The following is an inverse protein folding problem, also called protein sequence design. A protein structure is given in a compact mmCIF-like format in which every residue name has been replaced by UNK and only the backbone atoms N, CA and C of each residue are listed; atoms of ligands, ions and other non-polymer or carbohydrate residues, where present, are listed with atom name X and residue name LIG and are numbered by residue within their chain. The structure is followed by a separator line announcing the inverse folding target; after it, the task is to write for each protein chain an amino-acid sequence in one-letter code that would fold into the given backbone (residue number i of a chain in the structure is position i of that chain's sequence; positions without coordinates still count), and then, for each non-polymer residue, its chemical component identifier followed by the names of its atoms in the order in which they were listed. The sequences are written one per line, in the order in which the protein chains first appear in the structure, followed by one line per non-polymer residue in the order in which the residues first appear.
data_IF_000597148868
#
_entry.id   IF_000597148868
#
_cell.length_a   1.000
_cell.length_b   1.000
_cell.length_c   1.000
_cell.angle_alpha   90.00
_cell.angle_beta   90.00
_cell.angle_gamma   90.00
#
_symmetry.space_group_name_H-M   'P 1'
#
loop_
_entity.id
_entity.type
_entity.pdbx_description
1 polymer ?
#
# COMPACT_ATOMS: atom_id res chain seq x y z
N UNK A 1 -43.20 -4.56 11.69
CA UNK A 1 -41.95 -4.45 12.65
C UNK A 1 -40.45 -5.16 11.47
N UNK A 2 -40.97 -6.52 10.81
CA UNK A 2 -40.24 -7.05 9.56
C UNK A 2 -40.18 -5.94 8.58
N UNK A 3 -40.76 -5.52 7.94
CA UNK A 3 -40.78 -4.40 6.90
C UNK A 3 -39.62 -3.51 7.08
N UNK A 4 -39.98 -2.90 8.21
CA UNK A 4 -39.05 -1.87 8.86
C UNK A 4 -37.00 -2.54 8.87
N UNK A 5 -37.17 -3.42 9.66
CA UNK A 5 -36.22 -3.79 9.62
C UNK A 5 -35.37 -4.23 8.26
N UNK A 6 -36.00 -4.49 7.20
CA UNK A 6 -35.22 -5.12 6.11
C UNK A 6 -35.25 -4.08 5.20
N UNK A 7 -35.92 -2.63 5.47
CA UNK A 7 -35.47 -1.23 4.84
C UNK A 7 -34.13 -0.68 4.99
N UNK A 8 -34.26 -0.91 6.61
CA UNK A 8 -32.91 -0.68 7.13
C UNK A 8 -31.72 -1.16 6.55
N UNK A 9 -31.64 -2.64 6.61
CA UNK A 9 -30.59 -3.71 6.56
C UNK A 9 -30.27 -2.84 4.57
N UNK A 10 -31.35 -2.66 4.00
CA UNK A 10 -30.64 -2.82 2.64
C UNK A 10 -30.08 -1.55 2.09
N UNK A 11 -30.59 -0.34 3.37
CA UNK A 11 -30.02 1.21 2.95
C UNK A 11 -28.50 0.79 3.59
N UNK A 12 -28.38 0.14 4.58
CA UNK A 12 -26.84 0.05 5.78
C UNK A 12 -25.99 -0.52 4.22
N UNK A 13 -26.89 -1.78 3.51
CA UNK A 13 -25.91 -2.48 2.89
C UNK A 13 -25.25 -1.78 1.70
N UNK A 14 -25.86 -1.01 1.41
CA UNK A 14 -25.65 0.34 -0.44
C UNK A 14 -24.70 1.04 0.29
N UNK A 15 -24.62 2.00 1.27
CA UNK A 15 -24.38 2.69 1.90
C UNK A 15 -22.56 2.35 2.14
N UNK A 16 -22.61 1.18 2.66
CA UNK A 16 -21.17 0.11 3.50
C UNK A 16 -20.96 -0.60 1.94
N UNK A 17 -21.26 -0.98 0.89
CA UNK A 17 -21.09 -0.93 -0.75
C UNK A 17 -20.64 0.12 -1.46
N UNK A 18 -21.28 1.36 -1.33
CA UNK A 18 -20.59 2.41 -1.52
C UNK A 18 -19.03 2.87 -1.41
N UNK A 19 -18.89 2.58 0.20
CA UNK A 19 -17.54 2.76 0.49
C UNK A 19 -16.62 1.51 -0.03
N UNK A 20 -17.12 0.57 -0.27
CA UNK A 20 -15.84 -0.72 -0.54
C UNK A 20 -15.45 -0.85 -2.10
N UNK A 21 -16.20 0.44 -2.59
CA UNK A 21 -16.05 0.27 -4.25
C UNK A 21 -15.24 1.94 -4.60
N UNK A 22 -15.80 2.89 -3.61
CA UNK A 22 -14.80 3.83 -3.93
C UNK A 22 -12.85 3.07 -3.53
N UNK A 23 -12.93 2.40 -2.01
CA UNK A 23 -11.97 2.01 -1.48
C UNK A 23 -11.12 0.93 -2.46
N UNK A 24 -11.98 0.36 -3.03
CA UNK A 24 -11.38 -0.57 -4.28
C UNK A 24 -10.98 0.28 -5.69
N UNK A 25 -11.53 1.08 -5.98
CA UNK A 25 -11.44 1.88 -7.24
C UNK A 25 -10.18 2.30 -6.99
N UNK A 26 -10.03 3.58 -5.84
CA UNK A 26 -9.23 3.94 -5.01
C UNK A 26 -8.20 3.10 -5.60
N UNK A 27 -7.73 1.96 -4.82
CA UNK A 27 -6.42 1.22 -4.58
C UNK A 27 -6.26 0.86 -6.35
N UNK A 28 -7.08 0.29 -6.82
CA UNK A 28 -7.33 -0.20 -7.99
C UNK A 28 -6.18 1.52 -9.35
N UNK A 29 -6.74 2.33 -8.93
CA UNK A 29 -5.82 3.41 -9.75
C UNK A 29 -4.90 3.55 -9.15
N UNK A 30 -4.16 3.65 -8.07
CA UNK A 30 -3.24 3.74 -6.53
C UNK A 30 -2.10 2.57 -7.64
N UNK A 31 -2.35 1.52 -7.92
CA UNK A 31 -1.68 0.32 -8.41
C UNK A 31 -0.74 1.04 -9.58
N UNK A 32 -0.86 1.99 -9.99
CA UNK A 32 -0.07 2.93 -11.49
C UNK A 32 0.57 4.16 -10.47
N UNK A 33 0.55 4.57 -9.12
CA UNK A 33 1.18 5.88 -8.81
C UNK A 33 2.04 6.26 -9.21
N UNK A 34 3.52 5.34 -8.98
CA UNK A 34 4.50 5.69 -10.10
C UNK A 34 4.15 6.00 -10.85
N UNK A 35 3.84 5.48 -11.88
CA UNK A 35 4.03 5.76 -13.50
C UNK A 35 2.56 7.15 -13.63
N UNK A 36 1.59 7.47 -12.79
CA UNK A 36 0.82 8.96 -12.70
C UNK A 36 1.68 9.69 -12.42
N UNK A 37 2.32 9.69 -11.31
CA UNK A 37 3.46 10.80 -10.37
C UNK A 37 4.52 11.01 -12.09
N UNK A 38 5.20 10.18 -12.14
CA UNK A 38 6.20 10.50 -13.05
C UNK A 38 5.70 10.93 -14.40
N UNK A 39 4.46 10.72 -15.04
CA UNK A 39 3.73 11.35 -16.06
C UNK A 39 3.17 12.82 -15.85
N UNK A 40 2.56 13.04 -14.72
CA UNK A 40 2.41 14.06 -13.96
C UNK A 40 3.73 15.52 -13.74
N UNK A 41 5.22 14.73 -13.38
CA UNK A 41 5.91 15.67 -13.32
C UNK A 41 7.30 15.32 -14.37
N UNK A 42 7.02 15.32 -15.38
CA UNK A 42 7.64 15.01 -16.65
C UNK A 42 8.90 15.57 -16.69
N UNK A 43 9.01 16.98 -16.42
CA UNK A 43 10.15 18.12 -15.94
C UNK A 43 10.72 17.86 -15.28
N UNK A 44 10.23 17.46 -13.96
CA UNK A 44 11.22 16.60 -12.57
C UNK A 44 12.28 15.46 -12.88
N UNK A 45 11.43 14.93 -14.26
CA UNK A 45 12.29 13.05 -14.31
C UNK A 45 13.18 13.42 -15.40
N UNK A 46 13.25 14.39 -16.08
CA UNK A 46 14.01 14.92 -17.29
C UNK A 46 15.69 14.37 -16.56
N UNK A 47 16.62 13.39 -17.64
CA UNK A 47 17.61 13.27 -17.27
C UNK A 47 18.27 13.07 -18.66
N UNK A 48 19.61 13.31 -18.57
CA UNK A 48 20.72 13.25 -19.66
C UNK A 48 21.56 12.18 -19.59
N UNK A 49 22.01 11.56 -20.42
CA UNK A 49 22.54 10.27 -20.63
C UNK A 49 24.26 10.94 -19.91
N UNK A 50 25.10 10.11 -19.42
CA UNK A 50 26.12 10.38 -19.21
C UNK A 50 27.35 9.15 -19.07
N UNK A 51 28.41 9.47 -19.54
CA UNK A 51 29.58 7.91 -19.62
C UNK A 51 30.50 8.83 -18.00
N UNK A 52 30.36 9.57 -17.53
CA UNK A 52 30.30 9.79 -16.01
C UNK A 52 29.37 10.56 -14.99
N UNK A 53 28.06 10.09 -14.80
CA UNK A 53 26.88 10.66 -14.07
C UNK A 53 27.69 10.84 -12.46
N UNK A 54 27.03 11.80 -11.99
CA UNK A 54 27.15 12.32 -10.83
C UNK A 54 26.53 11.32 -9.87
N UNK A 55 26.91 10.97 -8.48
CA UNK A 55 26.35 9.86 -7.13
C UNK A 55 25.37 10.58 -6.46
N UNK A 56 25.06 10.29 -5.45
CA UNK A 56 23.90 10.84 -4.51
C UNK A 56 24.66 11.52 -3.34
N UNK A 57 26.20 11.31 -3.35
CA UNK A 57 26.42 12.01 -2.60
C UNK A 57 26.45 13.27 -3.32
N UNK A 58 27.02 13.77 -4.63
CA UNK A 58 27.04 14.75 -5.35
C UNK A 58 25.81 15.47 -5.38
N UNK A 59 25.05 14.78 -5.80
CA UNK A 59 23.36 14.92 -5.79
C UNK A 59 22.81 15.89 -4.10
N UNK A 60 23.49 15.37 -3.05
CA UNK A 60 22.79 15.80 -2.04
C UNK A 60 23.96 17.05 -1.66
N UNK A 61 24.66 17.22 -2.38
CA UNK A 61 25.60 18.60 -1.80
C UNK A 61 25.41 19.64 -3.14
N UNK A 62 24.83 19.08 -4.05
CA UNK A 62 23.92 20.24 -5.28
C UNK A 62 22.91 20.60 -4.23
N UNK A 63 21.77 20.39 -4.07
CA UNK A 63 20.88 20.36 -3.14
C UNK A 63 21.12 21.31 -2.03
N UNK A 64 21.74 20.89 -0.92
CA UNK A 64 22.12 21.83 0.09
C UNK A 64 22.92 23.14 0.02
N UNK A 65 23.52 23.00 -1.09
CA UNK A 65 24.48 24.23 -1.54
C UNK A 65 23.34 25.41 -2.22
N UNK A 66 22.68 24.69 -2.85
CA UNK A 66 21.55 25.64 -3.61
C UNK A 66 20.34 25.76 -3.31
N UNK A 67 20.16 24.79 -2.22
CA UNK A 67 18.48 25.03 -1.30
C UNK A 67 19.31 25.26 0.33
N UNK A 68 19.84 25.97 1.17
CA UNK A 68 20.21 25.81 2.00
C UNK A 68 19.35 25.53 3.27
N UNK A 69 17.96 26.17 2.98
CA UNK A 69 17.12 25.83 3.79
C UNK A 69 16.37 24.46 3.97
N UNK A 70 16.36 23.95 2.86
CA UNK A 70 15.89 22.55 2.49
C UNK A 70 16.86 21.61 3.35
N UNK A 71 15.83 20.61 4.57
CA UNK A 71 16.50 19.90 5.21
C UNK A 71 16.43 18.28 4.59
N UNK A 72 17.26 18.19 3.80
CA UNK A 72 17.86 17.15 2.84
C UNK A 72 17.84 15.66 4.05
N UNK A 73 17.34 15.12 3.77
CA UNK A 73 16.97 13.96 4.69
C UNK A 73 17.51 12.63 4.06
N UNK A 74 16.63 12.71 2.67
CA UNK A 74 17.48 11.42 2.06
C UNK A 74 17.44 11.00 0.23
N UNK A 75 18.58 10.50 -0.48
CA UNK A 75 18.49 10.60 -1.76
C UNK A 75 18.14 9.19 -2.42
N UNK A 76 17.32 9.04 -3.47
CA UNK A 76 16.87 7.60 -4.21
C UNK A 76 17.17 8.04 -5.57
N UNK A 77 17.79 6.80 -6.17
CA UNK A 77 17.58 6.80 -7.47
C UNK A 77 16.61 6.19 -8.06
N UNK A 78 15.54 7.57 -8.91
CA UNK A 78 14.34 7.51 -9.34
C UNK A 78 13.96 7.84 -10.78
N UNK A 79 13.53 6.36 -11.93
CA UNK A 79 13.20 7.02 -12.59
C UNK A 79 14.24 7.74 -13.77
N UNK A 80 15.82 7.74 -13.48
CA UNK A 80 16.53 8.14 -14.46
C UNK A 80 17.33 9.98 -13.56
N UNK A 81 16.84 9.89 -12.80
CA UNK A 81 16.96 11.05 -11.83
C UNK A 81 17.88 10.64 -10.61
N UNK A 82 18.50 11.36 -9.51
CA UNK A 82 18.54 11.01 -8.05
C UNK A 82 17.52 12.37 -7.80
N UNK A 83 16.93 11.42 -6.94
CA UNK A 83 15.59 12.58 -6.06
C UNK A 83 16.28 12.54 -4.60
N UNK A 84 16.68 13.91 -4.20
CA UNK A 84 16.83 14.39 -3.33
C UNK A 84 15.94 14.86 -2.09
N UNK A 85 15.52 13.86 -1.25
CA UNK A 85 14.36 14.43 -0.31
C UNK A 85 14.47 15.20 0.63
N UNK A 86 13.47 15.74 1.31
CA UNK A 86 13.25 16.22 3.00
C UNK A 86 13.42 15.09 3.95
N UNK A 87 13.58 15.82 5.61
CA UNK A 87 13.66 14.79 6.08
C UNK A 87 12.16 14.04 6.92
N UNK A 88 11.36 15.16 6.41
CA UNK A 88 9.71 15.18 6.75
C UNK A 88 8.77 14.32 5.46
N UNK A 89 9.57 13.25 4.57
CA UNK A 89 9.23 12.93 3.38
C UNK A 89 8.38 13.75 2.73
N UNK A 90 7.87 15.20 2.74
CA UNK A 90 7.23 16.53 2.16
C UNK A 90 7.16 16.47 0.60
N UNK A 91 8.66 16.57 0.62
CA UNK A 91 8.95 16.86 -1.17
C UNK A 91 10.59 16.82 -1.41
N UNK A 92 10.51 16.83 -2.47
CA UNK A 92 12.29 16.46 -3.42
C UNK A 92 12.74 17.15 -4.28
N UNK A 93 14.34 16.97 -4.28
CA UNK A 93 14.43 17.71 -5.25
C UNK A 93 15.06 17.03 -6.69
N UNK A 94 14.49 17.20 -7.78
CA UNK A 94 15.23 16.16 -8.95
C UNK A 94 16.71 16.62 -9.57
N UNK A 95 17.55 16.23 -9.20
CA UNK A 95 18.80 15.74 -10.01
C UNK A 95 19.20 15.42 -11.15
N UNK A 96 19.98 15.96 -11.99
CA UNK A 96 19.98 15.39 -13.77
C UNK A 96 21.09 14.62 -13.38
N UNK A 97 21.60 13.36 -13.18
CA UNK A 97 22.88 12.46 -12.98
C UNK A 97 24.01 12.85 -14.46
N UNK A 98 23.55 13.04 -15.04
CA UNK A 98 24.53 13.66 -16.52
C UNK A 98 24.90 15.06 -16.57
N UNK A 99 23.92 15.89 -15.90
CA UNK A 99 24.43 16.97 -15.62
C UNK A 99 24.97 17.70 -14.54
N UNK A 100 24.19 17.28 -13.37
CA UNK A 100 24.25 18.23 -11.72
C UNK A 100 23.18 19.16 -11.84
N UNK A 101 22.26 19.13 -12.54
CA UNK A 101 21.76 19.88 -12.49
C UNK A 101 20.13 19.59 -11.59
N UNK A 102 19.50 20.99 -11.04
CA UNK A 102 18.37 20.65 -10.77
C UNK A 102 17.38 20.87 -11.42
N UNK A 103 16.59 19.38 -11.79
CA UNK A 103 15.24 19.89 -13.05
C UNK A 103 14.31 20.74 -11.74
N UNK A 104 13.53 20.63 -10.35
CA UNK A 104 12.93 21.15 -10.13
C UNK A 104 12.53 20.31 -8.65
N UNK A 105 11.41 21.09 -7.85
CA UNK A 105 10.92 20.66 -6.49
C UNK A 105 9.39 19.87 -6.73
N UNK A 106 9.41 18.63 -6.06
CA UNK A 106 8.28 17.93 -6.12
C UNK A 106 7.45 17.98 -4.83
N UNK A 107 6.59 18.51 -4.36
CA UNK A 107 5.12 18.09 -3.80
C UNK A 107 5.21 16.21 -3.43
N UNK A 108 5.71 15.39 -2.84
CA UNK A 108 5.25 14.19 -2.58
C UNK A 108 3.85 13.93 -2.34
N UNK A 109 2.87 14.65 -1.18
CA UNK A 109 2.00 13.96 -0.54
C UNK A 109 0.71 15.08 -1.07
N UNK A 110 1.01 15.79 -2.46
CA UNK A 110 -0.06 16.70 -2.72
C UNK A 110 -0.44 16.34 -4.28
N UNK A 111 -1.36 17.13 -4.94
CA UNK A 111 -2.26 16.91 -5.73
C UNK A 111 -3.36 15.62 -5.52
N UNK A 112 -4.01 15.21 -6.85
CA UNK A 112 -4.67 14.56 -6.62
C UNK A 112 -4.53 13.35 -6.50
N UNK A 113 -2.83 12.83 -6.71
CA UNK A 113 -2.80 11.28 -6.17
C UNK A 113 -2.30 11.45 -5.07
N UNK A 114 -1.57 12.42 -3.93
CA UNK A 114 -1.87 12.44 -2.80
C UNK A 114 -3.33 12.73 -2.33
N UNK A 115 -4.35 13.16 -2.72
CA UNK A 115 -5.77 12.85 -2.40
C UNK A 115 -6.34 11.41 -2.26
N UNK A 116 -6.06 10.53 -3.42
CA UNK A 116 -6.35 9.64 -3.42
C UNK A 116 -5.67 8.31 -2.54
N UNK A 117 -4.02 8.26 -2.24
CA UNK A 117 -3.36 8.02 -1.00
C UNK A 117 -4.20 8.33 0.15
N UNK A 118 -4.07 9.48 0.09
CA UNK A 118 -4.80 9.67 1.96
C UNK A 118 -6.33 8.87 1.92
N UNK A 119 -6.76 8.93 1.01
CA UNK A 119 -8.57 8.17 1.06
C UNK A 119 -7.92 7.12 1.06
N UNK A 120 -6.72 6.67 0.46
CA UNK A 120 -6.82 4.82 0.31
C UNK A 120 -6.31 4.09 1.29
N UNK A 121 -5.26 4.35 1.38
CA UNK A 121 -3.95 4.13 2.68
C UNK A 121 -4.19 4.65 3.78
N UNK A 122 -5.05 5.61 4.16
CA UNK A 122 -5.14 6.44 5.43
C UNK A 122 -6.58 6.97 5.87
N UNK A 123 -7.40 6.50 5.28
CA UNK A 123 -9.03 7.32 5.21
C UNK A 123 -8.69 8.68 5.89
N UNK A 124 -8.35 9.75 5.20
CA UNK A 124 -8.31 11.09 5.32
C UNK A 124 -7.63 11.70 7.01
N UNK A 125 -6.47 10.49 7.38
CA UNK A 125 -5.82 10.66 8.42
C UNK A 125 -3.80 11.10 8.09
N UNK A 126 -3.33 11.05 6.72
CA UNK A 126 -2.31 11.14 7.03
C UNK A 126 -2.04 12.65 6.90
N UNK A 127 -0.85 12.79 7.22
CA UNK A 127 -0.64 14.72 8.09
C UNK A 127 0.50 15.24 6.74
N UNK A 128 -0.25 16.90 6.29
CA UNK A 128 0.37 17.41 5.24
C UNK A 128 -0.49 17.31 3.61
N UNK A 129 -1.51 15.49 3.65
CA UNK A 129 -2.09 15.45 2.81
C UNK A 129 -3.57 15.91 2.02
N UNK A 130 -3.80 16.71 0.78
CA UNK A 130 -4.80 17.01 1.08
C UNK A 130 -6.11 15.99 1.65
N UNK A 131 -7.11 17.04 1.95
CA UNK A 131 -8.20 16.14 2.31
C UNK A 131 -7.91 15.85 3.66
N UNK A 132 -7.00 15.92 4.78
CA UNK A 132 -6.88 15.38 5.44
C UNK A 132 -8.10 15.60 6.79
N UNK A 133 -8.34 14.95 7.65
CA UNK A 133 -9.58 15.39 8.58
C UNK A 133 -8.93 15.21 9.92
N UNK A 134 -8.29 15.77 10.79
CA UNK A 134 -8.06 16.23 12.04
C UNK A 134 -8.94 15.12 13.03
N UNK A 135 -10.70 15.34 13.03
CA UNK A 135 -11.17 14.48 13.76
C UNK A 135 -10.79 12.76 13.85
N UNK A 136 -10.58 12.40 12.16
CA UNK A 136 -10.33 11.09 12.01
C UNK A 136 -8.73 10.65 12.77
N UNK A 137 -7.70 11.05 13.16
CA UNK A 137 -6.63 11.16 13.55
C UNK A 137 -6.43 10.63 14.84
N UNK A 138 -7.76 11.05 15.60
CA UNK A 138 -7.45 10.87 16.73
C UNK A 138 -7.64 9.16 17.24
N UNK A 139 -6.78 8.55 18.22
CA UNK A 139 -7.17 7.67 18.73
C UNK A 139 -8.69 6.84 18.86
N UNK A 140 -8.80 5.69 18.89
CA UNK A 140 -10.10 4.96 18.95
C UNK A 140 -10.19 4.24 20.71
N UNK A 141 -11.28 4.54 21.18
CA UNK A 141 -11.16 4.24 22.65
C UNK A 141 -10.94 2.75 23.01
N UNK A 142 -9.98 2.65 23.71
CA UNK A 142 -9.47 0.93 24.35
C UNK A 142 -10.15 0.19 24.22
N UNK A 143 -11.43 0.64 25.08
CA UNK A 143 -12.13 -0.12 25.89
C UNK A 143 -11.83 -1.74 26.75
N UNK A 144 -10.31 -1.48 27.04
CA UNK A 144 -9.71 -2.42 27.91
C UNK A 144 -8.91 -3.14 27.22
N UNK A 145 -9.06 -2.41 25.42
CA UNK A 145 -8.60 -3.88 24.68
C UNK A 145 -6.90 -3.28 23.99
N UNK A 146 -6.09 -3.87 24.70
CA UNK A 146 -4.47 -3.12 24.55
C UNK A 146 -4.01 -2.94 22.53
N UNK A 147 -4.92 -3.72 22.05
CA UNK A 147 -4.58 -3.90 20.38
C UNK A 147 -4.98 -2.81 19.94
N UNK A 148 -6.14 -1.78 20.41
CA UNK A 148 -6.15 -0.60 20.18
C UNK A 148 -5.72 0.49 20.49
N UNK A 149 -4.98 0.23 21.16
CA UNK A 149 -3.74 1.50 21.94
C UNK A 149 -3.82 2.58 20.45
N UNK A 150 -2.92 2.25 19.73
CA UNK A 150 -2.68 2.98 18.26
C UNK A 150 -3.40 2.86 17.02
N UNK A 151 -4.60 2.41 17.35
CA UNK A 151 -5.55 2.56 16.23
C UNK A 151 -6.65 3.98 16.04
N UNK A 152 -6.31 4.38 14.95
CA UNK A 152 -7.03 6.02 14.80
C UNK A 152 -8.85 5.99 14.10
N UNK A 153 -9.29 6.69 14.25
CA UNK A 153 -10.71 6.29 13.66
C UNK A 153 -10.43 5.72 12.26
N UNK A 154 -9.54 6.93 11.21
CA UNK A 154 -9.07 6.39 10.07
C UNK A 154 -8.66 4.77 9.84
N UNK A 155 -8.18 4.20 10.47
CA UNK A 155 -7.57 3.38 10.62
C UNK A 155 -8.53 2.00 10.65
N UNK A 156 -9.39 2.53 11.80
CA UNK A 156 -10.50 2.15 12.25
C UNK A 156 -11.35 1.66 10.95
N UNK A 157 -11.63 2.19 10.63
CA UNK A 157 -12.60 2.54 9.65
C UNK A 157 -11.83 1.55 8.13
N UNK A 158 -10.77 1.32 7.89
CA UNK A 158 -9.79 0.74 6.55
C UNK A 158 -10.60 -0.72 7.00
N UNK A 159 -9.54 -1.06 8.26
CA UNK A 159 -9.79 -2.14 8.83
C UNK A 159 -10.64 -2.70 8.95
N UNK A 160 -11.83 -2.26 9.43
CA UNK A 160 -13.55 -2.90 8.84
C UNK A 160 -14.17 -2.93 8.04
N UNK A 161 -13.39 -2.48 7.23
CA UNK A 161 -13.72 -2.24 5.47
C UNK A 161 -13.35 -3.54 4.65
N UNK A 162 -11.93 -3.67 5.36
CA UNK A 162 -11.22 -5.11 4.94
C UNK A 162 -11.78 -5.89 5.34
N UNK A 163 -12.66 -6.59 6.85
CA UNK A 163 -13.08 -7.24 7.30
C UNK A 163 -14.36 -7.70 6.53
N UNK A 164 -15.40 -6.35 6.62
CA UNK A 164 -16.61 -6.65 5.61
C UNK A 164 -16.26 -7.38 4.62
N UNK A 165 -15.01 -6.86 3.25
CA UNK A 165 -14.78 -7.48 2.10
C UNK A 165 -14.54 -8.95 2.64
N UNK A 166 -13.52 -9.26 3.33
CA UNK A 166 -13.31 -11.07 3.73
C UNK A 166 -14.62 -11.32 4.00
N UNK A 167 -15.62 -11.23 4.84
CA UNK A 167 -16.99 -11.67 5.36
C UNK A 167 -17.87 -12.21 3.88
N UNK A 168 -17.54 -10.33 2.94
CA UNK A 168 -18.38 -10.57 2.03
C UNK A 168 -17.99 -11.92 1.15
N UNK A 169 -16.71 -12.26 0.77
CA UNK A 169 -15.88 -13.16 0.08
C UNK A 169 -16.09 -14.36 0.23
N UNK A 170 -16.10 -14.69 1.97
CA UNK A 170 -16.40 -15.90 2.72
C UNK A 170 -18.06 -15.99 2.27
N UNK A 171 -18.71 -15.64 2.35
CA UNK A 171 -20.24 -15.19 2.52
C UNK A 171 -20.74 -15.74 0.92
N UNK A 172 -20.39 -14.84 0.41
CA UNK A 172 -20.51 -14.51 -1.46
C UNK A 172 -20.20 -16.48 -1.51
N UNK A 173 -19.05 -17.16 -1.46
CA UNK A 173 -18.62 -18.78 -1.71
C UNK A 173 -20.03 -19.52 -1.08
N UNK A 174 -20.04 -19.30 -0.27
CA UNK A 174 -21.55 -20.02 0.80
C UNK A 174 -22.80 -20.07 0.39
N UNK A 175 -23.06 -19.02 -0.72
CA UNK A 175 -24.34 -18.43 -1.35
C UNK A 175 -24.38 -18.94 -2.82
N UNK A 176 -23.09 -18.80 -3.25
CA UNK A 176 -22.81 -19.08 -4.69
C UNK A 176 -23.41 -20.70 -4.99
N UNK A 177 -22.46 -21.62 -3.75
CA UNK A 177 -21.98 -23.35 -4.17
C UNK A 177 -23.13 -23.99 -4.79
N UNK A 178 -23.51 -24.20 -6.06
CA UNK A 178 -24.33 -25.14 -6.41
C UNK A 178 -24.21 -26.29 -6.28
N UNK A 179 -23.55 -27.23 -5.21
CA UNK A 179 -23.40 -28.50 -5.86
C UNK A 179 -22.36 -28.91 -6.34
N UNK A 180 -21.33 -30.03 -5.44
CA UNK A 180 -20.59 -30.26 -6.62
C UNK A 180 -20.61 -31.19 -7.92
N UNK A 181 -22.13 -31.60 -8.09
CA UNK A 181 -22.42 -32.04 -9.56
C UNK A 181 -23.24 -31.11 -10.33
N UNK A 182 -23.51 -29.99 -9.92
CA UNK A 182 -23.99 -28.54 -10.80
C UNK A 182 -22.72 -27.56 -10.82
N UNK A 183 -22.05 -27.77 -10.26
CA UNK A 183 -20.52 -27.19 -10.28
C UNK A 183 -20.51 -26.20 -11.64
N UNK A 184 -20.64 -26.55 -13.05
CA UNK A 184 -20.05 -25.94 -13.93
C UNK A 184 -21.32 -25.08 -14.31
N UNK A 185 -22.53 -25.43 -13.65
CA UNK A 185 -23.89 -24.02 -13.88
C UNK A 185 -23.92 -22.85 -13.58
N UNK A 186 -22.85 -23.03 -11.65
CA UNK A 186 -22.55 -21.74 -11.60
C UNK A 186 -21.48 -20.49 -12.06
N UNK A 187 -21.31 -20.91 -13.61
CA UNK A 187 -20.48 -20.84 -14.29
C UNK A 187 -21.24 -20.13 -15.57
N UNK A 188 -22.71 -20.61 -15.40
CA UNK A 188 -23.76 -20.32 -16.63
C UNK A 188 -24.01 -18.55 -16.35
N UNK A 189 -24.01 -17.91 -18.24
CA UNK A 189 -24.16 -16.60 -18.75
C UNK A 189 -25.58 -16.88 -19.35
N UNK A 190 -26.81 -16.48 -18.97
CA UNK A 190 -27.87 -16.23 -20.05
C UNK A 190 -28.33 -15.24 -20.20
N UNK A 191 -27.87 -14.35 -20.97
CA UNK A 191 -27.45 -13.04 -21.72
C UNK A 191 -29.01 -12.72 -22.37
N UNK A 192 -29.57 -13.56 -22.85
CA UNK A 192 -31.25 -13.36 -23.59
C UNK A 192 -31.96 -13.53 -23.18
N UNK A 193 -31.88 -14.12 -21.57
CA UNK A 193 -33.44 -14.40 -20.71
C UNK A 193 -33.37 -12.97 -20.18
N UNK A 194 -33.39 -11.66 -20.46
CA UNK A 194 -33.84 -10.57 -19.99
C UNK A 194 -33.09 -10.47 -18.65
N UNK A 195 -32.50 -8.86 -18.58
CA UNK A 195 -32.32 -8.30 -17.75
C UNK A 195 -31.61 -8.64 -16.05
N UNK A 196 -33.34 -9.15 -15.56
CA UNK A 196 -32.84 -9.76 -14.75
C UNK A 196 -31.70 -11.13 -13.78
N UNK A 197 -32.20 -11.90 -15.30
CA UNK A 197 -31.43 -12.90 -15.10
C UNK A 197 -30.17 -12.86 -15.36
N UNK A 198 -29.86 -12.17 -16.58
CA UNK A 198 -28.03 -11.53 -17.12
C UNK A 198 -27.77 -11.19 -16.04
N UNK A 199 -28.18 -10.16 -15.14
CA UNK A 199 -27.70 -9.03 -14.43
C UNK A 199 -27.37 -9.98 -12.74
N UNK A 200 -27.83 -11.24 -12.55
CA UNK A 200 -27.89 -12.22 -11.70
C UNK A 200 -26.27 -13.29 -12.02
N UNK A 201 -26.50 -13.37 -13.09
CA UNK A 201 -25.34 -14.33 -13.64
C UNK A 201 -23.91 -13.30 -13.80
N UNK A 202 -24.15 -12.46 -14.17
CA UNK A 202 -22.97 -11.66 -14.20
C UNK A 202 -22.34 -11.40 -12.77
N UNK A 203 -23.80 -10.89 -11.77
CA UNK A 203 -23.09 -11.13 -10.47
C UNK A 203 -22.15 -12.19 -9.60
N UNK A 204 -23.18 -13.70 -9.94
CA UNK A 204 -22.53 -14.60 -9.31
C UNK A 204 -20.89 -14.90 -10.19
N UNK A 205 -21.00 -15.04 -11.51
CA UNK A 205 -20.19 -15.60 -12.49
C UNK A 205 -18.98 -14.02 -11.87
N UNK A 206 -18.71 -13.28 -11.75
CA UNK A 206 -17.85 -12.17 -11.80
C UNK A 206 -17.42 -12.34 -10.09
N UNK A 207 -18.88 -12.15 -9.31
CA UNK A 207 -18.17 -12.54 -7.63
C UNK A 207 -17.44 -14.14 -7.34
N UNK A 208 -17.44 -14.91 -7.75
CA UNK A 208 -16.85 -16.05 -7.69
C UNK A 208 -15.24 -16.25 -8.56
N UNK A 209 -15.43 -15.67 -9.52
CA UNK A 209 -13.90 -15.02 -10.07
C UNK A 209 -13.26 -14.46 -9.17
N UNK A 210 -13.47 -13.20 -8.65
CA UNK A 210 -13.17 -12.37 -8.17
C UNK A 210 -12.88 -12.50 -6.58
N UNK A 211 -12.97 -13.79 -6.22
CA UNK A 211 -13.50 -14.15 -4.56
C UNK A 211 -11.71 -14.27 -4.20
N UNK A 212 -10.69 -15.04 -4.57
CA UNK A 212 -9.59 -15.07 -4.31
C UNK A 212 -8.52 -13.83 -3.62
N UNK A 213 -9.08 -12.66 -5.06
CA UNK A 213 -8.56 -11.29 -5.00
C UNK A 213 -9.24 -10.85 -3.64
N UNK A 214 -10.78 -10.42 -3.55
CA UNK A 214 -11.55 -10.26 -2.72
C UNK A 214 -10.54 -10.29 -1.12
N UNK A 215 -10.52 -12.10 -1.06
CA UNK A 215 -10.07 -12.44 0.31
C UNK A 215 -8.55 -11.81 0.54
N UNK A 216 -7.68 -12.10 -0.34
CA UNK A 216 -6.55 -11.22 -0.31
C UNK A 216 -6.39 -9.66 0.11
N UNK A 217 -7.18 -8.49 -0.76
CA UNK A 217 -7.48 -7.81 -0.20
C UNK A 217 -8.38 -7.34 1.21
N UNK A 218 -9.02 -8.52 1.89
CA UNK A 218 -10.01 -8.01 2.72
C UNK A 218 -8.92 -8.64 3.89
N UNK A 219 -8.17 -9.43 3.88
CA UNK A 219 -7.33 -9.76 5.20
C UNK A 219 -5.94 -8.80 5.13
N UNK A 220 -5.19 -8.59 4.09
CA UNK A 220 -4.00 -7.75 3.52
C UNK A 220 -4.24 -6.30 4.40
N UNK A 221 -5.69 -5.72 3.91
CA UNK A 221 -5.76 -4.43 3.96
C UNK A 221 -6.12 -4.41 5.30
N UNK A 222 -6.99 -5.39 6.35
CA UNK A 222 -7.73 -5.38 7.31
C UNK A 222 -5.98 -5.34 8.34
N UNK A 223 -5.06 -6.21 8.14
CA UNK A 223 -3.85 -6.45 8.70
C UNK A 223 -2.91 -5.22 8.38
N UNK A 224 -2.96 -4.56 7.71
CA UNK A 224 -2.16 -3.01 7.52
C UNK A 224 -2.89 -1.95 8.85
N UNK A 225 -3.87 -2.09 9.14
CA UNK A 225 -4.61 -1.18 9.93
C UNK A 225 -5.12 -1.58 11.47
N UNK A 226 -5.16 -3.17 11.32
CA UNK A 226 -5.88 -3.46 12.66
C UNK A 226 -4.28 -4.51 13.08
N UNK A 227 -4.26 -4.25 14.32
CA UNK A 227 -2.67 -5.24 14.50
C UNK A 227 -2.96 -6.44 15.19
N UNK A 228 -4.55 -6.32 15.59
CA UNK A 228 -5.29 -7.88 15.65
C UNK A 228 -5.12 -8.94 14.69
N UNK A 229 -5.05 -8.63 13.46
CA UNK A 229 -5.20 -9.59 11.98
C UNK A 229 -3.72 -10.13 11.90
N UNK A 230 -2.75 -8.73 12.14
CA UNK A 230 -1.40 -9.77 12.18
C UNK A 230 -0.94 -10.60 13.17
N UNK A 231 -1.60 -10.14 14.40
CA UNK A 231 -1.18 -11.37 15.43
C UNK A 231 -2.20 -12.49 15.14
N UNK A 232 -3.50 -12.55 14.90
CA UNK A 232 -4.46 -13.50 14.61
C UNK A 232 -3.68 -14.62 13.53
N UNK A 233 -2.88 -13.86 12.15
CA UNK A 233 -2.54 -14.15 11.16
C UNK A 233 -1.04 -15.70 11.92
N UNK A 234 -0.11 -14.68 12.64
CA UNK A 234 0.93 -15.19 13.62
C UNK A 234 0.38 -16.35 14.11
N UNK A 235 -0.49 -16.20 14.91
CA UNK A 235 -0.87 -17.07 15.96
C UNK A 235 -1.74 -18.49 14.99
N UNK A 236 -1.99 -18.33 14.02
CA UNK A 236 -2.79 -19.25 12.96
C UNK A 236 -1.80 -20.21 12.05
N UNK A 237 -0.79 -19.35 12.01
CA UNK A 237 0.31 -20.24 11.14
C UNK A 237 1.30 -20.82 11.89
N UNK A 238 1.47 -20.59 12.89
CA UNK A 238 2.47 -21.12 13.45
C UNK A 238 3.73 -19.98 13.48
N UNK A 239 3.33 -18.76 13.03
CA UNK A 239 4.47 -17.48 13.62
C UNK A 239 4.91 -16.91 15.30
N UNK A 240 5.78 -16.35 15.71
CA UNK A 240 5.58 -15.77 16.36
C UNK A 240 5.63 -14.49 16.46
N UNK A 241 5.18 -13.61 17.73
CA UNK A 241 5.12 -12.24 18.08
C UNK A 241 6.41 -11.50 17.30
N UNK A 242 6.27 -10.31 16.08
CA UNK A 242 7.01 -9.50 15.75
C UNK A 242 8.14 -9.31 16.85
N UNK A 243 9.93 -9.28 16.28
CA UNK A 243 10.91 -8.91 17.50
C UNK A 243 10.86 -7.18 16.75
N UNK A 244 9.99 -5.99 17.69
CA UNK A 244 10.72 -5.08 17.10
C UNK A 244 12.42 -4.84 16.96
N UNK A 245 12.77 -5.22 17.80
CA UNK A 245 13.86 -4.55 18.61
C UNK A 245 15.29 -5.45 16.87
N UNK A 246 14.68 -6.88 16.03
CA UNK A 246 15.20 -6.95 14.81
C UNK A 246 15.48 -6.03 14.13
N UNK A 247 14.42 -5.01 13.64
CA UNK A 247 14.72 -3.84 12.87
C UNK A 247 15.33 -2.49 13.52
N UNK A 248 15.05 -2.47 14.83
CA UNK A 248 15.99 -1.20 15.40
C UNK A 248 17.34 -1.53 15.23
N UNK A 249 17.90 -0.07 15.04
CA UNK A 249 19.31 -0.04 15.24
C UNK A 249 20.06 1.07 15.96
N UNK A 250 20.90 0.42 17.44
CA UNK A 250 21.72 1.86 18.34
C UNK A 250 22.90 1.73 17.40
N UNK A 251 23.47 2.83 17.28
CA UNK A 251 24.74 2.80 17.17
C UNK A 251 25.53 3.28 19.10
N UNK A 252 26.92 2.52 18.14
CA UNK A 252 27.62 2.52 19.04
C UNK A 252 28.28 4.50 19.56
N UNK A 253 28.48 4.35 20.55
CA UNK A 253 28.24 5.78 20.94
C UNK A 253 30.29 5.71 20.23
N UNK A 254 30.60 6.75 19.83
CA UNK A 254 31.95 6.83 19.64
C UNK A 254 32.56 8.17 19.54
N UNK A 255 33.60 8.54 19.04
CA UNK A 255 34.35 10.02 20.16
C UNK A 255 33.87 10.86 19.32
N UNK A 256 33.49 12.16 20.38
CA UNK A 256 32.48 13.08 19.74
C UNK A 256 33.37 14.10 18.97
N UNK A 257 34.47 14.10 18.39
CA UNK A 257 35.87 14.38 16.89
C UNK A 257 35.97 13.27 16.63
N UNK A 258 35.14 12.23 16.32
CA UNK A 258 35.22 11.35 15.28
C UNK A 258 35.02 11.61 14.02
N UNK A 259 35.54 11.73 12.78
CA UNK A 259 34.91 12.34 11.47
C UNK A 259 33.82 11.05 11.24
N UNK A 260 33.17 12.02 10.13
CA UNK A 260 31.99 11.61 10.12
C UNK A 260 31.90 10.84 8.79
N UNK A 261 31.55 9.35 8.58
CA UNK A 261 31.87 9.21 7.17
C UNK A 261 30.95 9.67 5.88
N UNK A 262 31.31 9.73 5.16
CA UNK A 262 30.61 9.92 3.66
C UNK A 262 29.29 9.06 3.49
N UNK A 263 28.29 9.66 2.42
CA UNK A 263 27.13 9.12 1.54
C UNK A 263 27.89 8.22 0.76
N UNK A 264 29.15 7.94 0.33
CA UNK A 264 30.01 7.14 -0.33
C UNK A 264 30.78 6.11 0.30
N UNK A 265 31.22 6.33 1.63
CA UNK A 265 31.86 5.41 2.81
C UNK A 265 30.44 4.23 3.39
N UNK A 266 29.57 4.99 3.40
CA UNK A 266 28.45 4.25 4.15
C UNK A 266 27.63 3.28 3.19
N UNK A 267 27.46 3.87 1.79
CA UNK A 267 27.07 3.17 0.33
C UNK A 267 28.02 1.91 0.04
N UNK A 268 29.19 2.44 -0.11
CA UNK A 268 30.10 1.36 -0.22
C UNK A 268 30.50 0.24 1.07
N UNK A 269 30.52 0.61 2.18
CA UNK A 269 30.07 -0.15 3.22
C UNK A 269 28.75 -1.31 3.31
N UNK A 270 27.78 -0.68 2.98
CA UNK A 270 26.53 -1.26 2.75
C UNK A 270 26.76 -2.50 1.47
N UNK A 271 27.70 -2.42 0.21
CA UNK A 271 27.99 -3.06 -0.62
C UNK A 271 28.73 -4.32 -0.31
N UNK A 272 29.41 -4.29 1.04
CA UNK A 272 30.78 -4.68 1.41
C UNK A 272 29.89 -6.34 2.18
N UNK A 273 28.67 -5.72 2.53
CA UNK A 273 27.70 -6.71 3.54
C UNK A 273 26.22 -7.25 2.35
N UNK A 274 26.10 -6.97 1.49
CA UNK A 274 24.97 -7.36 0.78
C UNK A 274 25.31 -7.00 -1.10
N UNK A 275 24.73 -8.21 -1.75
CA UNK A 275 24.54 -7.80 -2.75
C UNK A 275 23.37 -7.24 -3.74
N UNK A 276 23.79 -6.71 -4.29
CA UNK A 276 22.18 -5.56 -4.86
C UNK A 276 22.64 -4.22 -5.24
N UNK A 277 21.56 -3.58 -5.98
CA UNK A 277 21.68 -1.99 -5.94
C UNK A 277 21.18 -1.09 -4.68
N UNK A 278 21.78 0.27 -4.72
CA UNK A 278 21.08 0.54 -3.67
C UNK A 278 19.99 1.50 -4.44
N UNK A 279 19.19 1.45 -3.43
CA UNK A 279 17.85 2.19 -4.09
C UNK A 279 17.37 3.30 -3.63
N UNK A 280 17.95 3.38 -2.11
CA UNK A 280 17.13 4.58 -1.50
C UNK A 280 18.18 4.44 -0.48
N UNK A 281 18.76 5.83 0.73
CA UNK A 281 19.58 5.82 1.56
C UNK A 281 18.93 7.11 2.60
N UNK A 282 18.80 7.06 3.59
CA UNK A 282 18.86 8.10 4.66
C UNK A 282 19.56 8.22 4.98
N UNK A 283 20.27 10.20 5.54
CA UNK A 283 21.68 10.27 6.28
C UNK A 283 21.39 10.47 7.65
N UNK A 284 22.44 10.29 8.49
CA UNK A 284 22.57 10.83 9.74
C UNK A 284 21.30 12.11 10.29
N UNK A 285 20.41 11.96 11.22
CA UNK A 285 20.08 13.01 11.97
C UNK A 285 20.22 13.35 13.58
N UNK A 286 20.14 14.44 14.34
CA UNK A 286 20.66 14.66 15.49
C UNK A 286 20.22 13.45 16.48
N UNK A 287 19.04 12.84 16.03
CA UNK A 287 18.08 11.56 16.55
C UNK A 287 18.38 10.33 16.29
N UNK A 288 19.29 9.65 15.08
CA UNK A 288 19.30 8.52 14.56
C UNK A 288 20.80 8.89 13.63
N UNK A 289 21.83 9.23 14.37
CA UNK A 289 23.49 9.23 13.95
C UNK A 289 23.87 7.82 12.90
N UNK A 290 23.00 7.63 12.22
CA UNK A 290 23.19 6.34 11.39
C UNK A 290 23.12 6.75 9.85
N UNK A 291 23.72 6.23 8.78
CA UNK A 291 22.77 5.71 7.39
C UNK A 291 22.10 4.47 7.79
N UNK A 292 21.19 4.66 6.66
CA UNK A 292 20.00 3.58 6.30
C UNK A 292 20.36 3.32 5.24
N UNK A 293 20.71 2.65 4.56
CA UNK A 293 21.17 2.21 3.04
C UNK A 293 20.13 0.89 3.25
N UNK A 294 19.22 1.26 2.21
CA UNK A 294 18.11 0.39 1.50
C UNK A 294 18.82 0.03 -0.01
N UNK A 295 18.75 -1.71 -0.04
CA UNK A 295 19.29 -2.41 -1.19
C UNK A 295 18.05 -3.07 -1.32
N UNK A 296 17.90 -2.89 -2.95
CA UNK A 296 16.99 -3.78 -3.49
C UNK A 296 18.08 -5.29 -3.99
N UNK A 297 17.55 -6.42 -3.40
CA UNK A 297 18.23 -7.61 -4.02
C UNK A 297 17.56 -8.26 -5.20
N UNK A 298 17.62 -9.55 -5.79
CA UNK A 298 17.24 -10.04 -6.66
C UNK A 298 15.84 -10.17 -6.82
N UNK A 299 14.91 -10.30 -5.64
CA UNK A 299 13.28 -10.17 -5.52
C UNK A 299 13.34 -8.75 -4.85
N UNK A 300 12.67 -8.42 -5.69
CA UNK A 300 12.73 -6.55 -5.30
C UNK A 300 11.39 -6.47 -6.15
N UNK A 301 9.77 -7.09 -5.05
CA UNK A 301 8.74 -6.70 -5.97
C UNK A 301 8.23 -5.19 -6.15
N UNK A 302 8.73 -4.23 -5.35
CA UNK A 302 8.37 -2.84 -5.05
C UNK A 302 9.21 -2.31 -5.92
N UNK A 303 9.73 -2.86 -7.17
CA UNK A 303 10.80 -1.82 -7.96
C UNK A 303 10.16 -1.09 -9.17
N UNK A 304 8.83 -1.28 -8.79
CA UNK A 304 7.87 -0.05 -9.63
C UNK A 304 7.46 0.89 -9.03
N UNK A 305 7.63 1.35 -7.62
CA UNK A 305 7.30 2.27 -6.82
C UNK A 305 8.09 3.54 -7.03
N UNK A 306 7.20 4.68 -6.89
CA UNK A 306 8.50 5.81 -6.97
C UNK A 306 8.87 6.00 -5.67
N UNK A 307 10.48 6.00 -5.84
CA UNK A 307 11.71 6.08 -4.60
C UNK A 307 11.35 4.96 -3.60
N UNK A 308 11.70 4.01 -4.26
CA UNK A 308 11.46 2.74 -3.80
C UNK A 308 12.34 2.21 -2.71
N UNK A 309 12.09 2.02 -1.29
CA UNK A 309 13.40 2.08 -0.63
C UNK A 309 13.36 0.46 -0.26
N UNK A 310 13.85 -0.46 -1.24
CA UNK A 310 14.48 -1.78 -1.32
C UNK A 310 13.80 -2.44 -0.11
N UNK A 311 14.20 -3.90 0.25
CA UNK A 311 13.94 -4.97 0.87
C UNK A 311 14.81 -5.39 1.90
N UNK A 312 15.90 -4.79 1.56
CA UNK A 312 17.30 -5.35 2.73
C UNK A 312 17.54 -3.99 3.54
N UNK A 313 17.43 -3.54 4.79
CA UNK A 313 18.00 -2.18 5.18
C UNK A 313 19.80 -2.53 5.89
N UNK A 314 21.02 -1.60 5.34
CA UNK A 314 21.80 -1.87 6.02
C UNK A 314 22.05 -0.28 6.74
N UNK A 315 21.68 -0.56 7.84
CA UNK A 315 22.28 0.58 8.66
C UNK A 315 23.76 0.34 9.39
N UNK A 316 24.47 1.76 8.80
CA UNK A 316 26.24 1.91 9.28
C UNK A 316 26.07 3.22 10.24
N UNK A 317 26.49 3.09 11.38
CA UNK A 317 27.10 4.10 12.18
C UNK A 317 27.65 5.49 11.57
N UNK A 318 27.23 6.52 11.41
CA UNK A 318 27.64 8.01 11.04
C UNK A 318 29.44 7.97 11.21
N UNK A 319 29.75 7.52 12.17
CA UNK A 319 31.07 7.70 13.00
C UNK A 319 32.42 6.58 13.11
N UNK A 320 31.68 5.22 12.38
CA UNK A 320 32.09 4.12 12.97
C UNK A 320 32.14 3.31 11.94
N UNK A 321 32.77 2.64 11.21
CA UNK A 321 32.33 1.87 9.86
C UNK A 321 32.42 0.12 10.04
N UNK A 322 32.60 -0.32 11.53
CA UNK A 322 33.06 -1.82 11.69
C UNK A 322 31.26 -2.04 12.57
N UNK A 323 30.73 -0.40 13.13
CA UNK A 323 29.25 -0.83 13.06
C UNK A 323 27.81 -0.50 12.62
N UNK A 324 27.62 -1.80 12.01
CA UNK A 324 27.36 -2.31 11.13
C UNK A 324 25.74 -3.22 11.51
N UNK A 325 24.56 -3.04 11.39
CA UNK A 325 23.71 -3.82 10.93
C UNK A 325 22.66 -4.14 9.47
N UNK A 326 22.57 -5.26 9.34
CA UNK A 326 21.91 -5.58 8.18
C UNK A 326 20.41 -6.37 8.84
N UNK A 327 19.51 -5.59 8.37
CA UNK A 327 17.94 -6.17 8.42
C UNK A 327 17.60 -6.43 7.00
N UNK A 328 17.17 -8.10 7.04
CA UNK A 328 16.48 -8.87 5.87
C UNK A 328 15.13 -9.03 6.40
N UNK A 329 14.06 -8.69 6.64
CA UNK A 329 12.78 -9.91 7.13
C UNK A 329 13.22 -11.62 6.39
N UNK A 330 13.57 -11.80 5.36
CA UNK A 330 13.68 -13.07 4.98
C UNK A 330 14.64 -13.86 6.06
N UNK A 331 15.26 -13.29 7.03
CA UNK A 331 15.93 -14.18 7.69
C UNK A 331 15.89 -14.18 9.22
N UNK A 332 16.38 -15.30 9.46
CA UNK A 332 16.09 -15.54 11.11
C UNK A 332 14.67 -15.51 11.65
N UNK A 333 13.99 -15.38 11.32
CA UNK A 333 12.46 -15.92 11.63
C UNK A 333 11.42 -16.76 10.97
N UNK A 334 10.67 -17.10 12.07
CA UNK A 334 9.28 -18.63 11.13
C UNK A 334 9.03 -17.87 9.98
N UNK A 335 8.70 -19.23 9.09
CA UNK A 335 8.25 -18.72 7.28
C UNK A 335 6.72 -18.02 7.72
N UNK A 336 5.90 -18.14 8.81
CA UNK A 336 5.10 -17.07 8.62
C UNK A 336 5.32 -16.12 9.29
N UNK A 337 5.92 -15.12 9.48
CA UNK A 337 6.61 -13.77 9.65
C UNK A 337 7.50 -13.45 8.32
N UNK A 338 8.16 -14.45 8.08
CA UNK A 338 8.61 -13.88 6.62
C UNK A 338 7.30 -13.89 5.57
N UNK A 339 6.54 -14.84 5.35
CA UNK A 339 5.12 -14.82 4.72
C UNK A 339 4.19 -13.38 4.88
N UNK A 340 3.91 -12.87 5.79
CA UNK A 340 3.84 -11.58 6.18
C UNK A 340 4.57 -10.16 5.71
N UNK A 341 5.56 -10.65 5.69
CA UNK A 341 6.67 -9.07 5.89
C UNK A 341 6.87 -9.06 4.37
N UNK A 342 7.06 -10.15 3.85
CA UNK A 342 7.63 -10.22 2.38
C UNK A 342 6.27 -10.08 1.64
N UNK A 343 5.32 -10.66 1.78
CA UNK A 343 4.11 -11.07 1.08
C UNK A 343 2.77 -10.60 0.91
N UNK A 344 2.58 -9.81 1.91
CA UNK A 344 1.39 -9.30 2.48
C UNK A 344 0.73 -8.16 1.84
N UNK A 345 1.66 -7.03 1.61
CA UNK A 345 1.95 -5.92 0.78
C UNK A 345 2.07 -6.29 -0.65
N UNK A 346 3.23 -6.99 -1.25
CA UNK A 346 3.28 -7.27 -2.42
C UNK A 346 2.03 -7.68 -3.13
N UNK A 347 1.17 -8.53 -2.42
CA UNK A 347 0.02 -9.26 -2.95
C UNK A 347 -0.96 -8.53 -2.62
N UNK A 348 -1.22 -7.52 -1.71
CA UNK A 348 -2.12 -6.03 -1.92
C UNK A 348 -2.02 -5.51 -3.19
N UNK A 349 -0.76 -5.08 -3.48
CA UNK A 349 -0.61 -4.32 -4.65
C UNK A 349 -0.51 -5.35 -6.14
N UNK A 350 -0.78 -6.16 -6.18
CA UNK A 350 -0.40 -6.85 -7.25
C UNK A 350 0.83 -7.52 -7.81
N UNK A 351 2.00 -6.86 -6.95
CA UNK A 351 3.38 -6.74 -7.51
C UNK A 351 3.93 -8.42 -7.04
N UNK A 352 3.35 -9.75 -6.72
CA UNK A 352 3.99 -10.56 -6.76
C UNK A 352 4.41 -11.71 -8.04
N UNK A 353 3.62 -11.69 -8.92
CA UNK A 353 3.86 -11.99 -10.34
C UNK A 353 5.12 -11.21 -10.80
N UNK A 354 4.82 -10.21 -11.86
CA UNK A 354 5.30 -9.30 -12.64
C UNK A 354 4.33 -7.84 -12.82
N UNK A 355 5.06 -7.51 -14.02
CA UNK A 355 4.73 -5.50 -14.13
C UNK A 355 3.32 -5.92 -15.03
N UNK A 356 3.09 -7.20 -15.97
CA UNK A 356 1.86 -7.08 -16.33
C UNK A 356 1.10 -7.25 -15.93
N UNK A 357 1.06 -7.98 -14.38
CA UNK A 357 -0.15 -8.99 -13.61
C UNK A 357 -0.81 -8.06 -12.85
N UNK A 358 -0.50 -7.01 -12.78
CA UNK A 358 -1.04 -5.19 -12.22
C UNK A 358 -1.92 -5.13 -13.12
N UNK A 359 -2.02 -5.59 -14.54
CA UNK A 359 -3.49 -5.22 -15.22
C UNK A 359 -4.42 -6.31 -14.74
N UNK A 360 -4.24 -7.25 -14.68
CA UNK A 360 -5.13 -8.25 -13.63
C UNK A 360 -5.65 -7.71 -12.73
N UNK A 361 -4.89 -7.17 -11.99
CA UNK A 361 -5.15 -6.97 -10.47
C UNK A 361 -6.20 -5.32 -10.60
N UNK A 362 -5.68 -4.52 -11.37
CA UNK A 362 -6.67 -3.65 -11.46
C UNK A 362 -8.17 -3.63 -11.98
N UNK A 363 -7.66 -4.77 -13.31
CA UNK A 363 -9.16 -5.03 -13.83
C UNK A 363 -10.28 -5.99 -12.41
N UNK A 364 -9.70 -6.95 -11.71
CA UNK A 364 -10.08 -7.26 -10.36
C UNK A 364 -10.67 -6.27 -9.97
N UNK A 365 -9.63 -5.18 -9.22
CA UNK A 365 -9.84 -4.18 -8.45
C UNK A 365 -11.43 -3.29 -9.09
N UNK A 366 -11.81 -3.10 -10.36
CA UNK A 366 -13.19 -2.76 -10.51
C UNK A 366 -14.04 -3.43 -10.37
N UNK A 367 -13.53 -4.77 -9.68
CA UNK A 367 -15.20 -5.88 -9.74
C UNK A 367 -15.84 -5.68 -8.98
N UNK A 368 -15.91 -4.99 -7.38
CA UNK A 368 -16.45 -4.11 -6.51
C UNK A 368 -17.67 -3.35 -7.12
N UNK A 369 -17.47 -2.55 -8.17
CA UNK A 369 -18.06 -1.71 -8.67
C UNK A 369 -19.12 -2.24 -9.97
N UNK A 370 -18.45 -3.55 -10.08
CA UNK A 370 -19.79 -4.22 -11.65
C UNK A 370 -20.72 -5.30 -10.58
N UNK A 371 -19.98 -5.45 -9.14
CA UNK A 371 -20.92 -6.37 -8.21
C UNK A 371 -21.88 -5.33 -7.69
N UNK A 372 -21.44 -4.38 -7.33
CA UNK A 372 -22.56 -3.16 -6.68
C UNK A 372 -23.70 -2.73 -7.94
N UNK A 373 -23.54 -2.72 -9.58
CA UNK A 373 -24.32 -2.55 -10.46
C UNK A 373 -25.47 -3.70 -10.44
N UNK A 374 -24.31 -4.72 -10.62
CA UNK A 374 -25.58 -5.85 -10.53
C UNK A 374 -26.24 -6.22 -9.53
N UNK A 375 -25.67 -6.24 -8.95
CA UNK A 375 -26.50 -6.12 -7.14
C UNK A 375 -27.20 -5.22 -6.93
N UNK A 376 -27.61 -3.99 -7.18
CA UNK A 376 -28.32 -3.23 -7.37
C UNK A 376 -29.49 -3.12 -8.74
N UNK A 377 -29.17 -3.59 -9.42
CA UNK A 377 -29.97 -4.05 -10.43
C UNK A 377 -30.70 -4.88 -10.64
N UNK A 378 -30.37 -6.11 -9.79
CA UNK A 378 -31.12 -7.15 -9.06
C UNK A 378 -32.27 -7.18 -8.11
N UNK A 379 -31.56 -6.10 -7.21
CA UNK A 379 -32.34 -5.78 -6.00
C UNK A 379 -33.59 -4.75 -6.63
N UNK A 380 -33.17 -3.92 -7.05
CA UNK A 380 -34.04 -3.12 -7.88
C UNK A 380 -35.67 -3.68 -8.54
N UNK A 381 -35.13 -4.95 -9.52
CA UNK A 381 -36.27 -5.09 -10.11
C UNK A 381 -37.13 -6.22 -9.21
N UNK A 382 -36.62 -7.51 -8.00
CA UNK A 382 -37.14 -7.76 -7.14
C UNK A 382 -38.15 -6.96 -6.13
N UNK A 383 -37.85 -5.73 -5.82
CA UNK A 383 -38.87 -4.88 -5.30
C UNK A 383 -39.68 -4.04 -6.24
N UNK A 384 -39.78 -4.38 -7.64
CA UNK A 384 -40.45 -3.58 -8.41
C UNK A 384 -41.66 -4.84 -8.54
N UNK A 385 -41.30 -5.66 -8.38
CA UNK A 385 -42.04 -7.12 -8.57
C UNK A 385 -42.58 -7.46 -7.35
N UNK A 386 -42.27 -7.05 -6.52
CA UNK A 386 -42.80 -7.39 -4.79
C UNK A 386 -44.26 -6.07 -4.66
N UNK A 387 -43.86 -4.88 -5.43
CA UNK A 387 -44.76 -3.55 -5.57
C UNK A 387 -46.11 -4.07 -6.27
N UNK A 388 -45.70 -4.70 -7.35
CA UNK A 388 -46.73 -4.93 -7.87
C UNK A 388 -47.85 -6.21 -7.84
N UNK A 389 -47.06 -7.16 -6.94
CA UNK A 389 -47.52 -8.15 -6.35
C UNK A 389 -48.79 -7.60 -5.69
N UNK A 390 -47.81 -6.56 -4.27
CA UNK A 390 -48.87 -6.00 -3.33
C UNK A 390 -50.13 -5.62 -3.71
N UNK A 391 -50.14 -4.27 -4.82
CA UNK A 391 -51.19 -3.45 -5.46
C UNK A 391 -52.19 -4.96 -6.19
N UNK A 392 -52.04 -5.37 -6.77
CA UNK A 392 -52.71 -6.37 -7.35
C UNK A 392 -53.58 -7.17 -6.56
N UNK A 393 -53.15 -7.35 -4.88
CA UNK A 393 -53.93 -8.02 -3.92
C UNK A 393 -54.43 -7.03 -3.13
N UNK A 394 -54.40 -5.65 -3.30
CA UNK A 394 -55.32 -4.45 -2.79
C UNK A 394 -56.64 -4.15 -3.75
#
# INVERSE_FOLDING_TARGET
MWDYTHRWSARSAIVLGLFLVVEATSGAILLYNAELFRASHSTFYHHTASADPIDAEQAMHIVTREHPDFAAGWVSPDGGILAVGSTDFSSAYAVDPGTGRINGKADLNGGVLGFLVNMHDCAFTCAGSPGTLSALTHPVPTLGMTWLADVTWGGAILGVLGLLMLFLGISGIILWWPTFARFSHGFRLRMKKGRYARDLDLHNVIGIVSIPFLLTWGITGAAFELPVVEKAWLAMTGGTAPDEAKFAFTPRQTATDAPTLSISDATSIAHEHVDGRTSYLTVPTPEADYYAVSMAGDYAPYGHRAFYSGDITVYVNSHDRDDVKVVDASHGQPLANTFYDKVFEPAHFGWLVSGWWRVVWFALGMTPLILMITGLSTWSFKRGVAKRRKAARS
#
